data_IF_205126648500
#
_entry.id   IF_205126648500
#
_cell.length_a   1.000
_cell.length_b   1.000
_cell.length_c   1.000
_cell.angle_alpha   90.00
_cell.angle_beta   90.00
_cell.angle_gamma   90.00
#
_symmetry.space_group_name_H-M   'P 1'
#
loop_
_entity.id
_entity.type
_entity.pdbx_description
1 polymer ?
#
# COMPACT_ATOMS: atom_id res chain seq x y z
N UNK A 1 6.42 30.12 -5.78
CA UNK A 1 6.69 29.13 -4.97
C UNK A 1 5.34 27.93 -5.55
N UNK A 2 5.71 26.84 -5.63
CA UNK A 2 5.07 25.71 -6.40
C UNK A 2 4.23 25.61 -4.95
N UNK A 3 2.78 24.99 -5.28
CA UNK A 3 1.71 24.73 -4.43
C UNK A 3 1.29 23.41 -4.23
N UNK A 4 1.76 22.09 -4.19
CA UNK A 4 1.39 20.52 -4.83
C UNK A 4 -0.26 20.57 -3.74
N UNK A 5 -1.10 20.02 -4.20
CA UNK A 5 -2.23 19.71 -3.62
C UNK A 5 -2.59 17.95 -3.14
N UNK A 6 -1.68 17.57 -3.78
CA UNK A 6 -1.50 16.12 -3.32
C UNK A 6 -0.53 15.27 -4.21
N UNK A 7 -0.61 13.71 -3.34
CA UNK A 7 0.11 13.03 -4.38
C UNK A 7 -0.66 12.33 -4.90
N UNK A 8 -0.77 12.11 -6.65
CA UNK A 8 -1.83 12.12 -7.42
C UNK A 8 -1.57 10.06 -7.75
N UNK A 9 -0.58 9.56 -8.06
CA UNK A 9 -0.83 8.38 -8.24
C UNK A 9 0.68 8.13 -7.70
N UNK A 10 1.08 6.72 -7.38
CA UNK A 10 2.52 5.80 -7.33
C UNK A 10 2.91 5.55 -8.65
N UNK A 11 4.16 4.90 -9.22
CA UNK A 11 4.36 3.89 -9.78
C UNK A 11 5.68 3.10 -9.40
N UNK A 12 5.41 2.21 -9.13
CA UNK A 12 6.49 0.96 -9.13
C UNK A 12 7.04 -0.15 -10.09
N UNK A 13 7.86 -0.57 -10.01
CA UNK A 13 8.57 -1.57 -11.01
C UNK A 13 8.56 -2.71 -10.67
N UNK A 14 8.01 -3.50 -10.89
CA UNK A 14 7.20 -4.67 -11.45
C UNK A 14 8.31 -5.95 -12.04
N UNK A 15 8.47 -7.01 -11.86
CA UNK A 15 9.10 -8.18 -12.85
C UNK A 15 7.95 -8.67 -13.83
N UNK A 16 7.02 -9.29 -13.31
CA UNK A 16 6.08 -9.21 -14.31
C UNK A 16 5.18 -8.87 -14.12
N UNK A 17 3.77 -8.72 -14.62
CA UNK A 17 2.68 -7.63 -14.93
C UNK A 17 1.77 -8.95 -14.16
N UNK A 18 1.54 -10.12 -14.74
CA UNK A 18 0.59 -11.20 -13.97
C UNK A 18 0.41 -11.93 -12.86
N UNK A 19 1.76 -11.88 -12.32
CA UNK A 19 1.87 -12.07 -10.85
C UNK A 19 1.76 -10.70 -9.88
N UNK A 20 1.69 -9.62 -10.42
CA UNK A 20 1.57 -8.60 -9.26
C UNK A 20 0.33 -8.17 -9.88
N UNK A 21 -0.46 -8.86 -10.84
CA UNK A 21 -1.89 -8.57 -10.95
C UNK A 21 -2.56 -9.42 -9.83
N UNK A 22 -2.29 -10.40 -9.92
CA UNK A 22 -2.70 -12.14 -8.48
C UNK A 22 -2.38 -11.03 -7.06
N UNK A 23 -1.38 -9.90 -6.78
CA UNK A 23 -1.55 -8.81 -5.55
C UNK A 23 -2.23 -7.85 -5.36
N UNK A 24 -2.28 -7.22 -6.81
CA UNK A 24 -3.28 -6.12 -6.55
C UNK A 24 -4.69 -5.64 -6.88
N UNK A 25 -4.91 -6.99 -7.84
CA UNK A 25 -6.08 -6.79 -8.22
C UNK A 25 -6.88 -8.19 -7.52
N UNK A 26 -6.05 -9.30 -7.13
CA UNK A 26 -7.38 -10.62 -7.25
C UNK A 26 -7.19 -10.60 -5.39
N UNK A 27 -6.15 -9.83 -4.62
CA UNK A 27 -5.81 -10.05 -3.33
C UNK A 27 -6.35 -8.57 -2.62
N UNK A 28 -5.80 -7.23 -2.83
CA UNK A 28 -6.00 -6.00 -2.91
C UNK A 28 -7.24 -5.44 -2.82
N UNK A 29 -7.78 -6.11 -4.39
CA UNK A 29 -9.20 -5.38 -4.71
C UNK A 29 -9.01 -4.09 -5.75
N UNK A 30 -7.89 -3.89 -6.49
CA UNK A 30 -7.66 -2.59 -7.35
C UNK A 30 -8.16 -3.09 -8.41
N UNK A 31 -8.53 -2.30 -9.18
CA UNK A 31 -9.50 -2.44 -10.71
C UNK A 31 -8.42 -1.83 -11.51
N UNK A 32 -8.23 -2.83 -12.64
CA UNK A 32 -7.20 -2.46 -14.08
C UNK A 32 -8.07 -0.85 -14.50
N UNK A 33 -7.76 0.10 -14.73
CA UNK A 33 -8.45 1.44 -15.13
C UNK A 33 -7.84 1.01 -17.00
N UNK A 34 -6.43 0.80 -17.28
CA UNK A 34 -6.03 0.70 -18.27
C UNK A 34 -4.49 -0.27 -18.28
N UNK A 35 -4.18 -0.43 -19.58
CA UNK A 35 -3.00 -1.20 -20.16
C UNK A 35 -2.81 -0.68 -21.39
N UNK A 36 -0.89 -0.84 -21.27
CA UNK A 36 0.14 -0.78 -22.25
C UNK A 36 0.39 -2.49 -22.35
N UNK A 37 -0.14 -2.91 -23.45
CA UNK A 37 0.49 -4.35 -23.75
C UNK A 37 1.60 -4.57 -22.83
N UNK A 38 2.07 -5.70 -22.23
CA UNK A 38 3.04 -5.95 -22.08
C UNK A 38 4.42 -4.86 -21.11
N UNK A 39 4.08 -3.74 -21.38
CA UNK A 39 4.62 -2.46 -20.44
C UNK A 39 3.84 -2.38 -19.50
N UNK A 40 3.30 -1.54 -19.03
CA UNK A 40 2.33 -0.96 -17.74
C UNK A 40 1.09 -1.41 -17.88
N UNK A 41 0.09 -1.47 -16.23
CA UNK A 41 -0.97 -1.34 -15.82
C UNK A 41 -1.67 -0.06 -14.78
N UNK A 42 -2.23 0.01 -15.15
CA UNK A 42 -2.74 1.12 -14.21
C UNK A 42 -3.99 0.81 -12.98
N UNK A 43 -3.79 1.04 -12.32
CA UNK A 43 -4.86 0.06 -11.31
C UNK A 43 -5.46 1.60 -10.69
N UNK A 44 -6.90 1.38 -10.31
CA UNK A 44 -7.48 2.46 -9.28
C UNK A 44 -7.99 1.89 -8.36
N UNK A 45 -8.27 1.96 -6.74
CA UNK A 45 -8.92 1.38 -5.87
C UNK A 45 -10.41 2.09 -6.24
N UNK A 46 -10.76 2.50 -5.84
CA UNK A 46 -12.45 3.45 -6.15
C UNK A 46 -12.90 4.18 -7.73
N UNK A 47 -11.84 4.50 -8.19
CA UNK A 47 -12.41 4.59 -9.70
C UNK A 47 -13.16 5.76 -10.04
N UNK A 48 -12.88 6.86 -9.11
CA UNK A 48 -12.82 7.95 -8.78
C UNK A 48 -11.60 9.26 -9.26
N UNK A 49 -10.36 8.31 -9.42
CA UNK A 49 -9.33 8.45 -10.45
C UNK A 49 -8.61 8.07 -11.10
N UNK A 50 -8.17 8.39 -12.43
CA UNK A 50 -7.67 8.20 -13.73
C UNK A 50 -7.02 6.64 -13.21
N UNK A 51 -6.52 6.60 -12.09
CA UNK A 51 -5.21 5.73 -11.57
C UNK A 51 -5.07 5.77 -10.08
N UNK A 52 -4.25 5.53 -9.30
CA UNK A 52 -3.59 5.42 -8.53
C UNK A 52 -2.44 5.20 -7.92
N UNK A 53 -2.25 3.65 -8.65
CA UNK A 53 -1.12 2.98 -8.86
C UNK A 53 -0.59 2.66 -10.34
N UNK A 54 0.23 2.49 -10.97
CA UNK A 54 0.73 1.62 -11.87
C UNK A 54 1.84 0.47 -11.68
N UNK A 55 1.96 -0.01 -12.63
CA UNK A 55 2.95 -1.08 -12.89
C UNK A 55 3.72 -1.34 -13.82
N UNK A 56 4.78 -1.06 -13.77
CA UNK A 56 6.14 -0.64 -14.84
C UNK A 56 6.54 -2.32 -15.00
N UNK A 57 6.38 -2.75 -16.21
CA UNK A 57 7.41 -4.04 -16.13
C UNK A 57 8.52 -3.97 -16.58
N UNK A 58 9.41 -4.31 -16.00
CA UNK A 58 11.41 -4.21 -16.10
C UNK A 58 11.88 -5.48 -16.45
N UNK A 59 10.74 -7.00 -16.23
CA UNK A 59 11.17 -7.99 -16.66
C UNK A 59 12.05 -9.08 -15.79
N UNK A 60 12.25 -10.00 -15.52
CA UNK A 60 12.46 -10.98 -14.39
C UNK A 60 14.01 -11.12 -14.14
N UNK A 61 14.59 -10.41 -14.85
CA UNK A 61 15.48 -10.39 -14.72
C UNK A 61 16.47 -9.03 -13.34
N UNK A 62 15.29 -8.39 -13.40
CA UNK A 62 15.09 -6.89 -12.95
C UNK A 62 16.06 -7.75 -11.43
N UNK A 63 17.16 -6.87 -10.59
CA UNK A 63 17.17 -6.90 -9.24
C UNK A 63 16.47 -6.41 -8.16
N UNK A 64 16.17 -7.08 -7.45
CA UNK A 64 15.62 -6.75 -5.98
C UNK A 64 15.52 -5.35 -5.05
N UNK A 65 15.35 -4.64 -5.08
CA UNK A 65 14.89 -3.44 -4.19
C UNK A 65 16.84 -4.03 -3.07
N UNK A 66 17.48 -2.94 -3.13
CA UNK A 66 18.76 -3.15 -1.53
C UNK A 66 18.27 -2.83 -0.55
N UNK A 67 18.40 -3.57 0.56
CA UNK A 67 17.95 -2.93 2.07
C UNK A 67 18.99 -1.72 2.08
N UNK A 68 18.24 -1.09 2.66
CA UNK A 68 18.93 0.63 3.31
C UNK A 68 19.44 1.30 2.17
N UNK A 69 19.35 1.39 1.03
CA UNK A 69 19.23 2.65 0.02
C UNK A 69 18.46 3.23 -0.03
N UNK A 70 18.69 4.62 -0.08
CA UNK A 70 17.78 5.58 -0.67
C UNK A 70 16.57 5.50 -2.19
N UNK A 71 15.41 5.64 -1.46
CA UNK A 71 14.07 4.95 -2.12
C UNK A 71 13.03 5.56 -1.60
N UNK A 72 12.24 4.84 -2.35
CA UNK A 72 10.93 4.35 -1.57
C UNK A 72 10.68 3.83 -0.60
N UNK A 73 10.31 3.51 0.24
CA UNK A 73 10.38 3.12 1.68
C UNK A 73 9.15 1.67 1.41
N UNK A 74 8.05 2.40 1.44
CA UNK A 74 6.81 1.75 1.39
C UNK A 74 5.35 2.54 0.83
N UNK A 75 4.35 1.89 -0.09
CA UNK A 75 2.84 2.49 -0.50
C UNK A 75 2.20 2.05 0.85
N UNK A 76 1.68 3.76 1.15
CA UNK A 76 0.63 3.10 2.24
C UNK A 76 -0.90 3.18 1.10
N UNK A 77 -1.59 2.31 1.11
CA UNK A 77 -3.18 1.76 0.69
C UNK A 77 -4.00 2.27 1.78
N UNK A 78 -5.01 2.82 2.18
CA UNK A 78 -6.11 3.36 2.35
C UNK A 78 -7.18 2.23 3.11
N UNK A 79 -7.74 1.59 4.19
CA UNK A 79 -8.91 0.65 4.08
C UNK A 79 -10.07 1.49 4.75
N UNK A 80 -10.73 1.38 4.73
CA UNK A 80 -12.61 2.34 5.29
C UNK A 80 -12.21 2.28 6.40
N UNK A 81 -12.02 1.53 7.44
CA UNK A 81 -12.03 1.54 8.71
C UNK A 81 -11.51 0.11 9.39
N UNK A 82 -11.66 0.37 10.69
CA UNK A 82 -11.05 -0.70 11.49
C UNK A 82 -11.60 -2.23 11.00
N UNK A 83 -12.64 -2.14 10.53
CA UNK A 83 -13.06 -3.89 10.44
C UNK A 83 -12.54 -3.96 9.28
N UNK A 84 -12.06 -3.53 8.49
CA UNK A 84 -11.58 -3.93 7.02
C UNK A 84 -10.01 -3.88 7.11
N UNK A 85 -9.25 -3.15 8.73
CA UNK A 85 -7.92 -3.89 8.89
C UNK A 85 -7.98 -5.02 9.44
N UNK A 86 -9.25 -5.68 10.52
CA UNK A 86 -9.45 -6.78 10.81
C UNK A 86 -9.11 -8.07 10.18
N UNK A 87 -10.31 -7.53 8.88
CA UNK A 87 -10.21 -8.48 8.28
C UNK A 87 -9.20 -8.62 6.88
N UNK A 88 -8.33 -7.67 6.79
CA UNK A 88 -7.33 -7.53 6.01
C UNK A 88 -6.14 -8.23 7.11
N UNK A 89 -6.11 -8.17 8.03
CA UNK A 89 -5.00 -9.12 9.07
C UNK A 89 -5.26 -10.41 9.06
N UNK A 90 -6.38 -10.74 9.05
CA UNK A 90 -6.57 -12.11 8.76
C UNK A 90 -6.41 -12.80 7.59
N UNK A 91 -6.45 -12.15 6.36
CA UNK A 91 -6.19 -12.47 5.19
C UNK A 91 -4.95 -12.78 5.46
N UNK A 92 -4.25 -12.20 5.52
CA UNK A 92 -2.97 -11.98 5.40
C UNK A 92 -2.39 -13.03 5.97
N UNK A 93 -2.35 -13.23 7.38
CA UNK A 93 -2.32 -14.05 8.28
C UNK A 93 -2.56 -15.53 7.41
N UNK A 94 -3.29 -15.77 7.46
CA UNK A 94 -3.99 -16.99 6.52
C UNK A 94 -2.96 -17.59 5.70
N UNK A 95 -2.58 -16.44 4.76
CA UNK A 95 -1.79 -16.56 3.85
C UNK A 95 -0.40 -16.53 4.06
N UNK A 96 0.04 -16.47 5.19
CA UNK A 96 1.77 -16.10 5.68
C UNK A 96 2.08 -15.07 5.21
N UNK A 97 1.57 -13.74 4.57
CA UNK A 97 2.00 -12.47 4.24
C UNK A 97 1.90 -11.67 4.91
N UNK A 98 1.59 -11.57 6.43
CA UNK A 98 2.31 -10.87 6.93
C UNK A 98 3.31 -10.82 7.45
N UNK A 99 3.69 -9.19 7.39
CA UNK A 99 5.34 -8.65 8.26
C UNK A 99 5.26 -8.50 8.71
N UNK A 100 4.14 -7.55 9.50
CA UNK A 100 4.32 -6.40 10.78
C UNK A 100 2.65 -5.75 10.81
N UNK A 101 2.74 -5.55 12.19
CA UNK A 101 1.48 -4.23 12.48
C UNK A 101 1.90 -3.57 13.51
N UNK A 102 1.21 -2.28 13.53
CA UNK A 102 1.62 -0.99 13.98
C UNK A 102 0.38 -0.14 14.80
N UNK A 103 0.24 0.32 15.89
CA UNK A 103 -0.03 1.51 16.02
C UNK A 103 0.24 2.71 16.09
N UNK A 104 0.22 3.46 15.00
CA UNK A 104 0.55 4.93 14.65
C UNK A 104 -0.13 5.87 15.52
N UNK A 105 -0.79 5.27 16.51
CA UNK A 105 -1.46 6.88 17.00
C UNK A 105 -2.58 7.80 16.13
N UNK A 106 -2.13 7.57 14.96
CA UNK A 106 -3.11 8.58 14.08
C UNK A 106 -3.54 7.30 13.11
N UNK A 107 -3.05 6.20 13.02
CA UNK A 107 -3.46 5.18 12.27
C UNK A 107 -3.17 3.71 12.52
N UNK A 108 -4.22 3.12 11.87
CA UNK A 108 -4.11 1.21 12.59
C UNK A 108 -3.53 0.90 11.00
N UNK A 109 -2.37 -0.08 11.45
CA UNK A 109 -1.26 -0.53 10.29
C UNK A 109 -0.70 -1.72 10.27
N UNK A 110 -1.16 -2.44 8.93
CA UNK A 110 -0.58 -3.80 8.58
C UNK A 110 0.18 -3.40 7.64
N UNK A 111 1.53 -4.45 7.83
CA UNK A 111 2.62 -4.51 6.97
C UNK A 111 3.00 -6.27 5.96
N UNK A 112 2.64 -5.57 4.62
CA UNK A 112 2.63 -7.10 3.94
C UNK A 112 4.27 -6.79 2.64
N UNK A 113 4.59 -7.24 1.78
CA UNK A 113 5.38 -7.40 0.56
C UNK A 113 4.82 -7.70 -1.10
N UNK A 114 4.46 -7.08 -1.42
CA UNK A 114 4.46 -7.79 -3.19
C UNK A 114 5.47 -8.61 -3.55
N UNK A 115 5.20 -9.16 -4.72
CA UNK A 115 5.65 -10.33 -4.99
C UNK A 115 7.11 -9.93 -5.48
N UNK A 116 7.68 -9.27 -5.45
CA UNK A 116 8.91 -8.11 -6.08
C UNK A 116 9.95 -7.31 -4.88
N UNK A 117 9.11 -7.68 -3.57
CA UNK A 117 9.74 -7.20 -2.28
C UNK A 117 9.47 -5.54 -2.48
N UNK A 118 8.20 -5.04 -2.97
CA UNK A 118 7.89 -4.08 -2.29
C UNK A 118 7.19 -3.73 -1.24
N UNK A 119 7.34 -2.63 -0.28
CA UNK A 119 6.92 -3.01 1.03
C UNK A 119 5.33 -2.00 0.74
N UNK A 120 4.18 -2.93 0.98
CA UNK A 120 2.96 -2.18 1.31
C UNK A 120 2.33 -2.25 2.38
N UNK A 121 1.69 -0.99 3.14
CA UNK A 121 1.58 -0.61 4.37
C UNK A 121 0.16 -1.01 4.17
N UNK A 122 -1.35 -1.34 4.65
CA UNK A 122 -2.59 -1.59 4.63
C UNK A 122 -2.89 -0.72 5.65
N UNK A 123 -3.44 0.52 6.16
CA UNK A 123 -4.09 1.37 6.73
C UNK A 123 -5.35 1.89 7.09
N UNK A 124 -5.73 1.81 8.36
CA UNK A 124 -7.38 3.21 8.46
C UNK A 124 -6.47 3.68 9.18
N UNK A 125 -6.95 5.32 9.20
CA UNK A 125 -6.70 6.39 9.75
C UNK A 125 -7.69 6.06 11.64
N UNK A 126 -7.17 7.01 12.42
CA UNK A 126 -7.98 6.61 13.94
C UNK A 126 -8.71 7.88 13.61
N UNK A 127 -9.86 7.87 14.49
CA UNK A 127 -10.72 9.23 14.58
C UNK A 127 -10.09 10.51 14.38
N UNK A 128 -10.61 11.45 13.59
CA UNK A 128 -10.17 12.54 13.25
C UNK A 128 -10.06 13.64 14.57
N UNK A 129 -10.93 13.42 15.60
CA UNK A 129 -11.22 14.02 16.58
C UNK A 129 -9.67 13.90 17.51
N UNK A 130 -9.15 12.50 17.26
CA UNK A 130 -7.79 12.07 18.19
C UNK A 130 -6.43 12.63 17.58
N UNK A 131 -6.60 12.99 16.92
CA UNK A 131 -5.61 13.79 16.38
C UNK A 131 -5.42 14.82 15.02
N UNK A 132 -6.15 15.69 15.02
CA UNK A 132 -6.29 16.49 14.25
C UNK A 132 -5.77 17.84 15.33
N UNK A 133 -4.75 18.66 14.54
CA UNK A 133 -4.39 19.63 15.38
C UNK A 133 -3.15 19.35 16.06
N UNK A 134 -2.81 17.93 16.87
CA UNK A 134 -1.74 17.23 17.41
C UNK A 134 -1.15 16.53 16.82
N UNK A 135 -1.03 16.14 15.38
CA UNK A 135 -0.32 14.77 15.06
C UNK A 135 1.32 14.86 15.89
N UNK A 136 2.02 15.78 15.83
CA UNK A 136 3.13 15.75 16.72
C UNK A 136 3.60 15.22 18.35
N UNK A 137 1.94 14.67 18.81
CA UNK A 137 2.05 14.60 19.89
C UNK A 137 1.61 13.42 20.21
N UNK A 138 0.16 12.69 18.69
CA UNK A 138 0.02 11.52 19.00
C UNK A 138 0.73 10.37 18.28
N UNK A 139 1.53 10.93 17.47
CA UNK A 139 2.08 9.97 16.36
C UNK A 139 3.24 9.40 17.14
N UNK A 140 3.23 7.90 17.04
CA UNK A 140 4.05 7.15 17.72
C UNK A 140 3.74 5.65 16.88
N UNK A 141 4.67 4.72 17.49
CA UNK A 141 4.49 3.10 17.11
C UNK A 141 4.80 2.10 18.29
N UNK A 142 3.17 1.63 18.32
CA UNK A 142 3.26 0.87 19.70
C UNK A 142 2.67 -0.55 18.79
N UNK A 143 2.43 -1.50 19.83
CA UNK A 143 1.94 -2.93 19.39
C UNK A 143 0.42 -2.76 18.70
N UNK A 144 0.18 -3.21 17.74
CA UNK A 144 -1.43 -3.09 17.36
C UNK A 144 -2.74 -4.00 17.97
N UNK A 145 -3.62 -3.79 19.07
CA UNK A 145 -4.38 -4.16 19.36
C UNK A 145 -6.06 -3.79 18.18
N UNK A 146 -6.10 -5.24 18.06
CA UNK A 146 -7.24 -5.44 17.09
C UNK A 146 -8.57 -6.05 17.84
N UNK A 147 -8.30 -6.30 19.44
CA UNK A 147 -9.90 -6.92 20.21
C UNK A 147 -10.80 -5.51 19.91
#
# INVERSE_FOLDING_TARGET
MLRPQGIGHVVLKVRALDRSLAFYRDLLGFRVASEMTNVMIFLTATGENHHDLALLRVGDSAPSPVPNSVGLYHVAIQLPDLDAVREAHRILSDRGLLKGTADHGVSRSLYTVDPDGNEIELFCDAPRDEWEGRVDRVMTVRPLDLR
#
